data_IF_720183296924
#
_entry.id   IF_720183296924
#
_cell.length_a   1.000
_cell.length_b   1.000
_cell.length_c   1.000
_cell.angle_alpha   90.00
_cell.angle_beta   90.00
_cell.angle_gamma   90.00
#
_symmetry.space_group_name_H-M   'P 1'
#
loop_
_entity.id
_entity.type
_entity.pdbx_description
1 polymer ?
#
# COMPACT_ATOMS: atom_id res chain seq x y z
N UNK A 1 43.50 5.18 -32.47
CA UNK A 1 41.85 5.51 -32.49
C UNK A 1 42.01 7.06 -32.35
N UNK A 2 40.70 7.82 -32.85
CA UNK A 2 41.03 9.41 -32.53
C UNK A 2 40.47 9.55 -31.06
N UNK A 3 40.87 10.71 -30.37
CA UNK A 3 39.99 11.26 -28.92
C UNK A 3 39.04 11.30 -29.21
N UNK A 4 38.14 11.23 -30.09
CA UNK A 4 36.69 11.57 -30.07
C UNK A 4 36.10 10.00 -30.42
N UNK A 5 36.70 8.72 -30.70
CA UNK A 5 36.37 7.91 -30.55
C UNK A 5 36.54 7.36 -29.05
N UNK A 6 37.95 7.43 -28.77
CA UNK A 6 38.09 7.61 -27.04
C UNK A 6 36.96 8.20 -26.04
N UNK A 7 36.78 9.42 -26.23
CA UNK A 7 35.30 9.98 -25.47
C UNK A 7 34.26 9.32 -25.87
N UNK A 8 34.22 8.53 -26.74
CA UNK A 8 32.61 7.76 -27.19
C UNK A 8 32.34 6.62 -26.74
N UNK A 9 33.82 6.08 -26.56
CA UNK A 9 34.21 4.79 -26.40
C UNK A 9 33.62 4.70 -24.15
N UNK A 10 34.49 5.76 -23.42
CA UNK A 10 33.78 6.64 -22.26
C UNK A 10 32.72 6.43 -21.99
N UNK A 11 32.14 7.42 -22.76
CA UNK A 11 30.67 7.58 -22.52
C UNK A 11 29.29 6.24 -22.32
N UNK A 12 29.79 5.41 -23.29
CA UNK A 12 29.00 4.18 -23.83
C UNK A 12 29.43 3.17 -22.80
N UNK A 13 30.54 3.40 -21.83
CA UNK A 13 30.87 2.25 -20.48
C UNK A 13 30.05 3.19 -19.45
N UNK A 14 29.98 4.56 -19.06
CA UNK A 14 29.35 4.70 -17.78
C UNK A 14 28.02 4.63 -18.10
N UNK A 15 27.65 4.73 -19.09
CA UNK A 15 25.78 4.69 -19.55
C UNK A 15 25.51 3.18 -19.37
N UNK A 16 26.49 1.96 -20.10
CA UNK A 16 26.39 0.62 -19.52
C UNK A 16 26.01 -0.14 -18.02
N UNK A 17 27.10 1.02 -17.52
CA UNK A 17 27.62 0.22 -16.19
C UNK A 17 26.51 1.08 -15.52
N UNK A 18 25.85 2.29 -15.60
CA UNK A 18 24.63 2.83 -14.83
C UNK A 18 23.13 2.02 -15.09
N UNK A 19 23.36 1.57 -16.62
CA UNK A 19 21.91 0.43 -17.16
C UNK A 19 22.33 -0.91 -16.23
N UNK A 20 23.64 -1.22 -16.24
CA UNK A 20 23.67 -3.03 -15.70
C UNK A 20 23.56 -2.38 -14.13
N UNK A 21 23.76 -1.14 -13.32
CA UNK A 21 23.86 -1.31 -11.59
C UNK A 21 22.36 -1.18 -11.44
N UNK A 22 21.59 -1.80 -11.74
CA UNK A 22 19.72 -1.58 -11.40
C UNK A 22 19.84 -0.61 -11.00
N UNK A 23 19.40 0.32 -11.63
CA UNK A 23 18.57 1.77 -11.23
C UNK A 23 17.08 1.35 -10.64
N UNK A 24 16.96 0.97 -9.30
CA UNK A 24 15.76 0.55 -9.08
C UNK A 24 15.12 -0.85 -8.92
N UNK A 25 15.22 -1.78 -8.37
CA UNK A 25 14.65 -2.97 -8.68
C UNK A 25 13.77 -3.41 -7.88
N UNK A 26 12.52 -4.19 -7.71
CA UNK A 26 11.72 -4.59 -7.13
C UNK A 26 11.67 -5.93 -6.71
N UNK A 27 11.52 -6.42 -5.63
CA UNK A 27 11.11 -7.29 -4.86
C UNK A 27 10.14 -8.09 -3.89
N UNK A 28 9.95 -9.03 -3.56
CA UNK A 28 8.74 -9.60 -2.50
C UNK A 28 9.43 -9.84 -1.54
N UNK A 29 8.79 -9.41 -0.35
CA UNK A 29 8.88 -9.44 1.07
C UNK A 29 6.99 -10.19 1.55
N UNK A 30 8.09 -10.38 2.68
CA UNK A 30 6.72 -11.19 3.79
C UNK A 30 7.07 -10.40 5.15
N UNK A 31 5.77 -9.87 5.71
CA UNK A 31 5.85 -9.02 6.63
C UNK A 31 5.95 -10.10 8.11
N UNK A 32 6.93 -9.57 8.87
CA UNK A 32 7.65 -10.66 9.96
C UNK A 32 6.73 -10.28 11.50
N UNK A 33 6.83 -8.90 11.58
CA UNK A 33 6.01 -7.71 12.46
C UNK A 33 5.29 -6.81 12.11
N UNK A 34 4.19 -6.49 13.33
CA UNK A 34 3.22 -5.57 12.77
C UNK A 34 4.19 -3.83 13.67
N UNK A 35 4.15 -3.68 14.85
CA UNK A 35 4.57 -2.93 15.56
C UNK A 35 6.07 -3.66 16.60
N UNK A 36 7.43 -2.91 16.22
CA UNK A 36 7.59 -2.38 14.79
C UNK A 36 7.77 -3.21 13.67
N UNK A 37 6.79 -2.88 12.47
CA UNK A 37 6.62 -2.86 11.32
C UNK A 37 7.96 -4.18 10.76
N UNK A 38 8.25 -4.91 10.11
CA UNK A 38 9.35 -5.87 9.56
C UNK A 38 8.99 -6.60 8.78
N UNK A 39 9.40 -6.46 7.40
CA UNK A 39 9.61 -7.25 6.02
C UNK A 39 10.77 -7.97 5.55
N UNK A 40 10.53 -9.17 5.71
CA UNK A 40 11.31 -10.31 5.45
C UNK A 40 11.13 -10.05 3.46
N UNK A 41 12.65 -9.81 2.82
CA UNK A 41 13.12 -10.20 1.60
C UNK A 41 13.54 -11.00 1.24
N UNK A 42 13.42 -11.96 0.44
CA UNK A 42 13.90 -13.16 0.09
C UNK A 42 14.26 -14.33 1.42
N UNK A 43 15.72 -14.46 1.45
CA UNK A 43 16.26 -16.04 2.16
C UNK A 43 16.73 -15.12 2.99
N UNK A 44 17.36 -14.15 3.18
CA UNK A 44 18.52 -13.51 4.21
C UNK A 44 18.03 -11.81 5.06
N UNK A 45 17.53 -11.10 3.97
CA UNK A 45 17.39 -9.70 4.81
C UNK A 45 16.08 -9.59 5.29
N UNK A 46 16.03 -8.70 6.81
CA UNK A 46 14.91 -8.07 7.15
C UNK A 46 15.28 -6.84 7.11
N UNK A 47 14.14 -6.36 6.64
CA UNK A 47 13.97 -4.36 6.42
C UNK A 47 13.41 -4.18 7.62
N UNK A 48 13.69 -3.02 8.20
CA UNK A 48 12.89 -2.28 9.54
C UNK A 48 12.02 -1.38 9.07
N UNK A 49 11.39 -1.10 10.46
CA UNK A 49 10.52 0.49 10.08
C UNK A 49 11.24 1.55 9.67
N UNK A 50 11.85 1.51 9.63
CA UNK A 50 13.04 2.88 9.71
C UNK A 50 13.90 3.15 7.90
N UNK A 51 13.63 1.88 7.70
CA UNK A 51 13.45 2.02 5.80
C UNK A 51 12.28 1.55 5.28
N UNK A 52 11.06 1.30 5.78
CA UNK A 52 10.03 1.30 4.92
C UNK A 52 9.59 2.42 4.73
N UNK A 53 8.90 2.79 3.71
CA UNK A 53 8.49 4.24 2.90
C UNK A 53 7.15 3.40 2.52
N UNK A 54 5.66 3.53 3.58
CA UNK A 54 4.49 3.33 3.41
C UNK A 54 3.74 3.88 2.66
N UNK A 55 2.93 3.27 1.14
CA UNK A 55 2.13 3.58 0.33
C UNK A 55 0.64 3.52 1.38
N UNK A 56 -0.23 4.56 1.00
CA UNK A 56 -1.73 4.16 1.55
C UNK A 56 -2.44 2.90 1.01
N UNK A 57 -1.51 2.02 0.04
CA UNK A 57 -1.91 0.60 -0.35
C UNK A 57 -2.05 -0.18 0.61
N UNK A 58 -0.98 -0.12 1.71
CA UNK A 58 -0.65 -0.52 2.98
C UNK A 58 -0.57 -0.23 4.18
N UNK A 59 -1.29 1.07 4.35
CA UNK A 59 -1.14 1.20 5.84
C UNK A 59 -2.41 2.32 6.21
N UNK A 60 -2.83 2.47 7.14
CA UNK A 60 -4.10 2.70 7.80
C UNK A 60 -4.06 4.60 7.09
N UNK A 61 -5.25 4.93 6.74
CA UNK A 61 -5.26 6.50 6.33
C UNK A 61 -6.66 7.09 6.65
N UNK A 62 -6.77 7.95 6.16
CA UNK A 62 -8.01 8.78 6.11
C UNK A 62 -8.46 9.41 4.74
N UNK A 63 -9.42 9.50 4.52
CA UNK A 63 -9.80 9.41 2.95
C UNK A 63 -11.44 10.30 3.08
N UNK A 64 -11.48 11.65 2.12
CA UNK A 64 -12.59 12.14 2.23
C UNK A 64 -13.58 11.57 0.99
N UNK A 65 -14.15 11.04 1.08
CA UNK A 65 -15.43 10.28 -0.04
C UNK A 65 -16.75 11.07 0.19
N UNK A 66 -17.34 11.10 -0.97
CA UNK A 66 -18.21 11.78 -1.59
C UNK A 66 -19.59 10.47 -1.85
N UNK A 67 -20.53 11.11 -0.46
CA UNK A 67 -21.55 9.47 -0.86
C UNK A 67 -22.97 10.50 -1.30
N UNK A 68 -23.90 9.62 -2.27
CA UNK A 68 -25.62 9.93 -2.25
C UNK A 68 -26.17 8.50 -2.20
N UNK A 69 -25.85 7.80 -0.99
CA UNK A 69 -26.77 6.65 -0.91
C UNK A 69 -28.23 6.98 0.17
N UNK A 70 -29.06 6.34 0.04
CA UNK A 70 -30.17 6.17 1.03
C UNK A 70 -29.89 4.26 1.63
N UNK A 71 -30.21 4.32 2.89
CA UNK A 71 -30.13 3.26 3.95
C UNK A 71 -31.27 2.41 3.51
N UNK A 72 -31.62 1.07 3.69
CA UNK A 72 -32.36 0.01 3.28
C UNK A 72 -33.94 0.84 4.13
N UNK A 73 -35.08 0.84 3.80
CA UNK A 73 -36.18 0.45 4.79
C UNK A 73 -36.25 -0.02 6.32
N UNK A 74 -36.04 0.29 7.47
CA UNK A 74 -36.06 -0.40 8.70
C UNK A 74 -36.82 -0.15 9.89
N UNK A 75 -37.86 -1.00 9.97
CA UNK A 75 -39.13 -0.70 11.01
C UNK A 75 -38.39 -1.63 12.46
N UNK A 76 -38.30 -1.09 13.72
CA UNK A 76 -38.30 -0.99 15.03
C UNK A 76 -38.89 -0.74 16.40
N UNK A 77 -39.62 -1.41 16.73
CA UNK A 77 -40.62 -0.68 18.24
C UNK A 77 -41.86 -2.02 18.28
N UNK A 78 -42.69 -1.17 18.87
CA UNK A 78 -44.08 -2.50 19.43
C UNK A 78 -45.35 -2.03 18.82
N UNK A 79 -45.37 -1.60 17.76
CA UNK A 79 -46.05 -1.79 16.47
C UNK A 79 -47.13 -0.34 16.06
N UNK A 80 -46.48 0.98 17.16
CA UNK A 80 -46.92 2.17 17.12
C UNK A 80 -46.41 2.82 15.91
N UNK A 81 -47.19 3.84 14.89
CA UNK A 81 -46.92 4.69 13.61
C UNK A 81 -45.69 5.44 13.88
N UNK A 82 -45.24 5.46 15.23
CA UNK A 82 -43.69 6.54 14.97
C UNK A 82 -42.80 5.49 15.13
N UNK A 83 -43.10 4.01 14.81
CA UNK A 83 -42.08 3.35 14.31
C UNK A 83 -41.90 2.53 12.67
N UNK A 84 -43.01 3.14 12.21
CA UNK A 84 -42.88 2.93 10.88
C UNK A 84 -41.40 2.79 10.10
N UNK A 85 -41.63 1.89 9.03
CA UNK A 85 -40.30 1.91 8.67
C UNK A 85 -40.33 3.34 7.53
N UNK A 86 -38.61 3.13 7.93
CA UNK A 86 -38.63 4.36 7.11
C UNK A 86 -36.99 4.28 6.64
N UNK A 87 -36.31 5.38 5.92
CA UNK A 87 -35.19 5.21 5.17
C UNK A 87 -34.40 6.48 5.54
N UNK A 88 -32.80 6.50 5.83
CA UNK A 88 -31.87 7.92 5.93
C UNK A 88 -31.17 8.24 4.84
N UNK A 89 -31.33 9.45 4.34
CA UNK A 89 -29.98 9.73 3.05
C UNK A 89 -28.98 10.15 4.32
N UNK A 90 -28.21 9.23 3.47
CA UNK A 90 -26.18 9.40 3.87
C UNK A 90 -25.81 10.15 2.65
N UNK A 91 -25.50 11.75 2.32
CA UNK A 91 -25.55 12.43 1.50
C UNK A 91 -24.52 13.27 2.23
N UNK A 92 -23.21 13.63 1.30
CA UNK A 92 -22.16 14.61 1.00
C UNK A 92 -21.22 14.46 1.51
N UNK A 93 -19.86 15.20 1.56
CA UNK A 93 -18.50 14.49 1.94
C UNK A 93 -18.63 14.37 2.93
N UNK A 94 -17.87 13.23 3.19
CA UNK A 94 -17.58 12.01 4.49
C UNK A 94 -16.53 11.87 4.71
N UNK A 95 -15.22 12.18 6.12
CA UNK A 95 -14.34 11.46 5.91
C UNK A 95 -14.47 9.96 6.48
N UNK A 96 -13.69 8.91 5.61
CA UNK A 96 -13.36 7.61 6.44
C UNK A 96 -11.93 7.20 6.95
N UNK A 97 -11.90 6.68 7.70
CA UNK A 97 -10.80 5.80 7.97
C UNK A 97 -10.85 4.30 7.25
N UNK A 98 -9.89 4.22 6.22
CA UNK A 98 -9.24 2.90 5.69
C UNK A 98 -8.78 2.15 6.34
N UNK A 99 -8.66 0.71 6.83
CA UNK A 99 -8.38 0.20 7.21
C UNK A 99 -7.42 -0.61 6.40
N UNK A 100 -5.91 -0.38 6.38
CA UNK A 100 -5.24 -0.71 5.21
C UNK A 100 -4.20 -1.33 5.69
N UNK A 101 -3.16 -1.04 7.38
CA UNK A 101 -2.25 -1.95 7.43
C UNK A 101 -1.95 -3.30 7.15
N UNK A 102 -0.57 -3.42 7.47
CA UNK A 102 0.14 -4.50 7.41
C UNK A 102 0.12 -5.12 8.25
N UNK A 103 -0.54 -6.78 7.89
CA UNK A 103 -0.81 -7.79 9.17
C UNK A 103 0.90 -9.14 8.83
N UNK A 104 1.18 -9.39 10.09
CA UNK A 104 1.84 -10.80 9.94
C UNK A 104 1.59 -11.68 8.93
N UNK A 105 2.63 -12.12 7.94
CA UNK A 105 2.49 -13.57 6.55
C UNK A 105 2.26 -12.24 5.42
N UNK A 106 1.58 -11.72 5.33
CA UNK A 106 1.07 -10.66 4.06
C UNK A 106 2.51 -10.60 3.13
N UNK A 107 2.39 -11.08 1.97
CA UNK A 107 3.10 -10.80 1.08
C UNK A 107 3.27 -9.56 0.09
N UNK A 108 3.97 -8.51 0.01
CA UNK A 108 4.24 -7.49 -0.16
C UNK A 108 5.23 -7.01 -1.46
N UNK A 109 4.81 -6.33 -1.84
CA UNK A 109 5.33 -6.00 -3.02
C UNK A 109 6.85 -4.48 -3.31
N UNK A 110 7.73 -4.96 -2.79
CA UNK A 110 8.79 -3.11 -2.52
C UNK A 110 9.15 -2.94 -4.04
N UNK A 111 9.80 -1.80 -3.71
CA UNK A 111 10.61 -1.05 -4.54
C UNK A 111 11.86 -0.28 -3.85
N UNK A 112 13.30 -0.82 -4.76
CA UNK A 112 14.64 -0.42 -3.92
C UNK A 112 14.91 0.94 -4.16
N UNK A 113 15.24 1.91 -2.90
CA UNK A 113 15.37 3.06 -3.16
C UNK A 113 16.96 3.09 -4.11
N UNK A 114 16.99 3.90 -5.20
CA UNK A 114 18.08 3.95 -6.02
C UNK A 114 19.13 4.73 -5.32
N UNK A 115 20.75 4.30 -4.77
CA UNK A 115 21.57 4.80 -4.24
C UNK A 115 21.71 4.76 -2.61
N UNK A 116 20.69 3.88 -2.37
CA UNK A 116 19.98 3.75 -0.83
C UNK A 116 19.79 2.48 -0.30
N UNK A 117 19.14 2.63 1.09
CA UNK A 117 18.82 1.49 1.46
C UNK A 117 17.55 1.39 1.91
N UNK A 118 16.82 2.33 1.46
CA UNK A 118 15.25 2.28 2.46
C UNK A 118 14.55 1.16 1.11
N UNK A 119 13.33 1.28 1.03
CA UNK A 119 12.38 -0.04 0.22
C UNK A 119 11.32 1.21 0.33
N UNK A 120 10.82 1.43 -0.83
CA UNK A 120 9.13 2.16 -0.96
C UNK A 120 8.42 0.62 -1.20
N UNK A 121 7.19 0.63 -0.24
CA UNK A 121 6.40 -0.82 -0.36
C UNK A 121 4.92 -0.42 -1.42
N UNK A 122 4.95 -0.85 -1.66
CA UNK A 122 3.69 -0.68 -3.34
C UNK A 122 2.86 -0.81 -2.92
N UNK A 123 2.37 -2.21 -2.41
CA UNK A 123 1.04 -3.25 -2.33
C UNK A 123 1.41 -4.24 -1.85
N UNK A 124 0.15 -5.09 -1.23
CA UNK A 124 -0.12 -6.43 -1.25
C UNK A 124 -0.06 -6.86 -2.60
N UNK A 125 0.89 -8.39 -2.53
CA UNK A 125 0.83 -9.08 -3.94
C UNK A 125 -0.58 -10.20 -3.52
N UNK A 126 -0.57 -10.01 -2.42
CA UNK A 126 -2.51 -11.19 -1.86
C UNK A 126 -3.23 -10.30 -1.30
N UNK A 127 -4.29 -11.02 -1.37
CA UNK A 127 -5.58 -10.48 -0.93
C UNK A 127 -5.29 -9.53 0.78
N UNK A 128 -5.77 -9.04 1.11
CA UNK A 128 -5.72 -8.44 2.61
C UNK A 128 -6.18 -9.27 3.92
N UNK A 129 -5.30 -9.99 4.65
CA UNK A 129 -5.54 -10.55 5.46
C UNK A 129 -6.13 -10.16 6.52
N UNK A 130 -6.92 -10.96 7.81
CA UNK A 130 -7.68 -10.31 9.17
C UNK A 130 -8.53 -9.11 8.98
N UNK A 131 -9.00 -9.18 7.76
CA UNK A 131 -10.26 -8.26 7.02
C UNK A 131 -11.76 -8.85 8.59
N UNK A 132 -12.22 -7.98 9.77
CA UNK A 132 -13.06 -8.06 10.11
C UNK A 132 -14.56 -7.36 10.11
N UNK A 133 -15.03 -6.49 8.98
CA UNK A 133 -15.72 -5.90 8.30
C UNK A 133 -16.48 -6.77 8.63
N UNK A 134 -18.09 -6.26 8.85
CA UNK A 134 -19.69 -6.79 8.85
C UNK A 134 -19.94 -6.92 7.37
N UNK A 135 -20.30 -8.52 6.87
CA UNK A 135 -21.11 -8.15 5.72
C UNK A 135 -22.59 -8.33 5.83
N UNK A 136 -23.27 -7.21 4.92
CA UNK A 136 -24.81 -7.54 4.98
C UNK A 136 -25.20 -8.97 4.77
#
# INVERSE_FOLDING_TARGET
>A
MSTANLLQTIQQLSKQTMEAGDPSDWCLGVVETESPLSIRIEQKDVITEEFLELTDAVRDYNVDITVNHTTENRSGGGGYAEFASHNHDYVGRKRITVHNALHVGETVILLRQHGGQGFVVLSRNHDHTNISGQWG
#
